data_IF_752557405349
#
_entry.id   IF_752557405349
#
_cell.length_a   1.000
_cell.length_b   1.000
_cell.length_c   1.000
_cell.angle_alpha   90.00
_cell.angle_beta   90.00
_cell.angle_gamma   90.00
#
_symmetry.space_group_name_H-M   'P 1'
#
loop_
_entity.id
_entity.type
_entity.pdbx_description
1 polymer ?
#
# COMPACT_ATOMS: atom_id res chain seq x y z
N UNK A 1 -10.23 8.49 -8.33
CA UNK A 1 -8.95 7.62 -9.64
C UNK A 1 -9.70 7.49 -10.66
N UNK A 2 -8.98 6.40 -11.38
CA UNK A 2 -9.73 6.25 -12.52
C UNK A 2 -9.06 5.11 -13.37
N UNK A 3 -10.03 4.05 -14.48
CA UNK A 3 -10.09 2.90 -14.29
C UNK A 3 -10.30 3.05 -16.05
N UNK A 4 -9.36 1.86 -17.11
CA UNK A 4 -9.62 1.04 -17.78
C UNK A 4 -9.51 -0.01 -18.11
N UNK A 5 -10.44 -0.17 -18.85
CA UNK A 5 -10.49 -1.88 -19.79
C UNK A 5 -9.84 -2.05 -21.31
N UNK A 6 -9.27 -3.09 -21.49
CA UNK A 6 -8.94 -3.36 -23.17
C UNK A 6 -10.00 -2.89 -23.87
N UNK A 7 -9.97 -2.38 -24.64
CA UNK A 7 -10.81 -1.86 -25.79
C UNK A 7 -11.72 -0.64 -25.17
N UNK A 8 -11.68 0.10 -24.02
CA UNK A 8 -11.97 1.68 -24.32
C UNK A 8 -10.93 2.19 -24.65
N UNK A 9 -11.75 3.85 -25.08
CA UNK A 9 -10.73 4.39 -26.09
C UNK A 9 -10.20 5.70 -24.74
N UNK A 10 -11.18 5.70 -24.04
CA UNK A 10 -11.13 6.98 -22.30
C UNK A 10 -10.84 6.36 -21.30
N UNK A 11 -10.00 6.65 -20.85
CA UNK A 11 -10.21 6.48 -19.23
C UNK A 11 -11.54 6.75 -18.20
N UNK A 12 -12.70 6.19 -17.61
CA UNK A 12 -13.94 5.96 -16.69
C UNK A 12 -13.54 6.75 -15.15
N UNK A 13 -13.19 7.70 -14.82
CA UNK A 13 -12.85 8.75 -13.79
C UNK A 13 -13.88 8.11 -12.35
N UNK A 14 -12.96 8.13 -11.81
CA UNK A 14 -14.13 7.61 -10.14
C UNK A 14 -13.97 8.81 -9.12
N UNK A 15 -14.61 9.19 -8.10
CA UNK A 15 -14.73 10.07 -7.32
C UNK A 15 -13.91 9.70 -6.16
N UNK A 16 -12.96 10.30 -5.03
CA UNK A 16 -12.61 10.06 -4.39
C UNK A 16 -13.56 9.77 -3.47
N UNK A 17 -12.99 8.57 -2.33
CA UNK A 17 -14.16 8.03 -1.24
C UNK A 17 -14.01 9.03 0.13
N UNK A 18 -13.07 9.52 -0.07
CA UNK A 18 -12.74 11.06 1.30
C UNK A 18 -12.06 12.22 0.59
N UNK A 19 -12.39 13.21 1.22
CA UNK A 19 -11.17 14.84 0.99
C UNK A 19 -9.84 14.37 1.14
N UNK A 20 -9.63 13.26 1.72
CA UNK A 20 -8.13 13.12 1.80
C UNK A 20 -7.40 12.43 0.21
N UNK A 21 -6.34 13.28 0.18
CA UNK A 21 -5.66 13.08 -1.47
C UNK A 21 -5.24 12.06 -1.80
N UNK A 22 -5.39 10.93 -2.30
CA UNK A 22 -4.69 9.51 -2.58
C UNK A 22 -2.94 9.39 -2.36
N UNK A 23 -2.43 8.72 -2.08
CA UNK A 23 -1.33 9.01 -2.69
C UNK A 23 -0.58 7.57 -3.29
N UNK A 24 -0.97 6.74 -3.49
CA UNK A 24 -0.99 5.70 -3.91
C UNK A 24 -2.14 4.45 -4.37
N UNK A 25 -2.14 3.97 -5.29
CA UNK A 25 -3.16 2.76 -5.46
C UNK A 25 -2.56 1.66 -5.74
N UNK A 26 -2.99 1.10 -5.93
CA UNK A 26 -2.78 -0.90 -6.64
C UNK A 26 -3.96 -1.76 -6.59
N UNK A 27 -3.49 -3.07 -6.85
CA UNK A 27 -4.60 -4.36 -7.15
C UNK A 27 -3.69 -5.28 -5.46
N UNK A 28 -4.68 -5.77 -4.83
CA UNK A 28 -4.72 -6.80 -3.95
C UNK A 28 -4.50 -8.06 -4.46
N UNK A 29 -4.15 -9.19 -4.07
CA UNK A 29 -3.88 -10.63 -4.97
C UNK A 29 -4.86 -11.50 -5.44
N UNK A 30 -6.23 -10.80 -4.95
CA UNK A 30 -7.51 -10.96 -5.73
C UNK A 30 -7.62 -10.36 -6.58
N UNK A 31 -7.47 -9.55 -7.49
CA UNK A 31 -7.18 -8.26 -8.14
C UNK A 31 -8.00 -6.99 -7.59
N UNK A 32 -9.04 -6.93 -6.63
CA UNK A 32 -9.77 -5.74 -6.06
C UNK A 32 -8.93 -4.56 -5.92
N UNK A 33 -9.42 -3.70 -5.77
CA UNK A 33 -7.94 -2.28 -5.24
C UNK A 33 -7.99 -2.15 -3.93
N UNK A 34 -6.86 -1.27 -3.83
CA UNK A 34 -6.00 -1.23 -2.35
C UNK A 34 -5.82 0.77 -3.11
N UNK A 35 -5.95 1.67 -1.56
CA UNK A 35 -5.23 2.68 -1.62
C UNK A 35 -5.09 3.23 -0.45
N UNK A 36 -3.77 3.97 -0.74
CA UNK A 36 -3.03 4.96 0.85
C UNK A 36 -3.36 6.15 0.37
N UNK A 37 -4.00 6.97 1.62
CA UNK A 37 -4.31 8.68 1.09
C UNK A 37 -3.41 9.13 2.08
N UNK A 38 -3.53 10.54 2.19
CA UNK A 38 -3.19 11.44 3.36
C UNK A 38 -3.25 11.56 4.64
N UNK A 39 -2.79 11.70 5.50
CA UNK A 39 -3.29 11.01 6.76
C UNK A 39 -3.10 9.56 7.45
N UNK A 40 -2.36 8.99 6.66
CA UNK A 40 -2.27 7.89 7.38
C UNK A 40 -3.34 6.54 6.65
N UNK A 41 -4.17 6.86 5.95
CA UNK A 41 -5.21 5.92 5.78
C UNK A 41 -5.15 4.87 4.98
N UNK A 42 -5.07 3.68 4.97
CA UNK A 42 -5.62 2.60 4.28
C UNK A 42 -6.84 2.10 3.69
N UNK A 43 -7.02 1.75 2.58
CA UNK A 43 -8.47 1.23 2.40
C UNK A 43 -8.66 -0.01 1.25
N UNK A 44 -9.68 -0.91 1.83
CA UNK A 44 -9.35 -1.81 0.30
C UNK A 44 -10.77 -1.80 0.16
N UNK A 45 -10.90 -2.28 -1.00
CA UNK A 45 -11.87 -2.72 -2.36
C UNK A 45 -12.08 -3.81 -1.85
N UNK A 46 -13.79 -3.87 -1.31
CA UNK A 46 -13.87 -5.80 -0.92
C UNK A 46 -14.23 -6.43 -1.84
N UNK A 47 -15.05 -5.91 -2.68
CA UNK A 47 -15.49 -6.21 -4.37
C UNK A 47 -14.82 -6.12 -5.56
N UNK A 48 -14.12 -6.96 -6.44
CA UNK A 48 -13.41 -6.70 -7.95
C UNK A 48 -14.58 -5.79 -8.75
N UNK A 49 -15.48 -6.42 -8.89
CA UNK A 49 -16.59 -6.26 -9.54
C UNK A 49 -17.21 -4.14 -9.42
N UNK A 50 -16.72 -3.97 -8.34
CA UNK A 50 -17.17 -2.64 -7.91
C UNK A 50 -16.27 -1.89 -7.32
N UNK A 51 -15.02 -1.04 -8.43
CA UNK A 51 -14.22 -0.06 -8.16
C UNK A 51 -14.88 1.23 -7.04
N UNK A 52 -16.01 1.28 -6.68
CA UNK A 52 -16.35 2.84 -5.71
C UNK A 52 -16.73 1.86 -4.81
N UNK A 53 -16.72 0.88 -4.54
CA UNK A 53 -17.35 0.90 -2.80
C UNK A 53 -15.50 0.32 -2.18
N UNK A 54 -15.67 0.63 -1.14
CA UNK A 54 -14.64 0.82 -0.19
C UNK A 54 -14.61 0.63 1.22
N UNK A 55 -13.88 -0.26 1.83
CA UNK A 55 -13.95 -0.68 3.55
C UNK A 55 -13.61 1.16 4.26
N UNK A 56 -14.17 0.59 5.61
CA UNK A 56 -14.09 2.25 6.36
C UNK A 56 -12.29 2.52 6.18
N UNK A 57 -11.90 3.41 6.86
CA UNK A 57 -10.63 3.52 6.52
C UNK A 57 -9.86 2.89 7.92
N UNK A 58 -8.69 2.53 7.49
CA UNK A 58 -7.39 1.87 8.38
C UNK A 58 -6.64 2.29 8.47
N UNK A 59 -6.27 3.03 9.87
CA UNK A 59 -5.01 3.90 10.17
C UNK A 59 -4.28 2.81 11.56
N UNK A 60 -3.25 2.46 10.88
CA UNK A 60 -2.12 1.46 11.77
C UNK A 60 -1.22 2.07 12.87
N UNK A 61 -1.19 3.22 12.36
CA UNK A 61 -0.24 4.00 13.47
C UNK A 61 -0.70 5.77 12.89
N UNK A 62 -0.82 6.29 14.15
CA UNK A 62 -0.97 7.86 13.98
C UNK A 62 0.04 8.43 14.47
N UNK A 63 0.93 8.81 13.88
CA UNK A 63 2.54 9.65 13.49
C UNK A 63 2.92 10.38 12.96
N UNK A 64 2.05 11.03 12.15
CA UNK A 64 2.17 12.08 11.86
C UNK A 64 2.84 12.11 9.70
N UNK A 65 3.53 10.91 9.56
CA UNK A 65 3.46 10.63 7.86
C UNK A 65 2.79 9.95 7.35
N UNK A 66 2.63 10.24 6.14
CA UNK A 66 1.80 9.06 5.51
C UNK A 66 2.10 7.92 5.01
N UNK A 67 1.79 7.07 4.48
CA UNK A 67 2.25 5.55 3.94
C UNK A 67 2.25 5.98 1.97
N UNK A 68 3.51 5.80 1.37
CA UNK A 68 3.69 5.76 -0.04
C UNK A 68 3.28 4.52 -0.63
N UNK A 69 3.36 3.64 0.21
CA UNK A 69 3.22 2.28 -0.84
C UNK A 69 2.46 1.00 0.10
N UNK A 70 2.23 0.13 -0.78
CA UNK A 70 1.52 -1.30 0.08
C UNK A 70 1.62 -2.17 -1.19
N UNK A 71 2.28 -3.34 -0.22
CA UNK A 71 2.38 -5.02 -0.95
C UNK A 71 2.07 -5.99 -0.30
N UNK A 72 1.59 -7.08 -1.18
CA UNK A 72 1.83 -8.50 -0.24
C UNK A 72 2.76 -9.27 -0.19
N UNK A 73 3.86 -9.43 0.26
CA UNK A 73 4.38 -11.03 0.56
C UNK A 73 3.76 -12.22 -0.09
N UNK A 74 5.04 -13.29 0.17
CA UNK A 74 4.25 -14.34 -0.88
C UNK A 74 3.49 -15.26 0.69
N UNK A 75 3.55 -15.18 1.65
CA UNK A 75 3.03 -15.54 2.46
C UNK A 75 1.53 -15.13 2.79
N UNK A 76 1.08 -13.91 2.33
CA UNK A 76 0.08 -12.60 2.14
C UNK A 76 0.19 -12.06 3.19
N UNK A 77 1.46 -11.44 4.09
CA UNK A 77 1.47 -10.55 5.26
C UNK A 77 1.63 -9.17 3.74
N UNK A 78 0.44 -8.11 4.70
CA UNK A 78 0.48 -6.85 3.80
C UNK A 78 1.92 -5.90 4.73
N UNK A 79 2.79 -5.22 3.61
CA UNK A 79 3.71 -4.50 4.07
C UNK A 79 2.75 -3.03 3.48
N UNK A 80 3.35 -1.99 4.13
CA UNK A 80 3.14 -0.43 4.14
C UNK A 80 4.33 0.58 4.62
N UNK A 81 5.37 1.11 3.48
CA UNK A 81 6.19 1.51 3.75
C UNK A 81 5.98 3.64 3.92
N UNK A 82 6.37 4.00 4.37
CA UNK A 82 6.13 5.30 4.58
C UNK A 82 7.46 6.93 4.66
N UNK A 83 7.02 7.75 5.36
CA UNK A 83 8.40 8.56 5.98
C UNK A 83 8.74 7.72 7.19
N UNK A 84 10.35 8.75 6.87
CA UNK A 84 11.08 8.41 8.22
C UNK A 84 11.49 6.90 8.82
N UNK A 85 11.72 6.05 7.98
CA UNK A 85 11.97 4.62 8.17
C UNK A 85 10.71 3.58 8.45
N UNK A 86 9.48 4.70 8.27
CA UNK A 86 8.10 3.79 8.99
C UNK A 86 7.60 2.85 7.67
N UNK A 87 8.12 1.38 8.26
CA UNK A 87 7.74 -0.10 7.62
C UNK A 87 6.54 -0.88 8.46
N UNK A 88 5.84 -0.82 8.21
CA UNK A 88 4.50 -1.80 9.22
C UNK A 88 4.55 -3.37 8.18
N UNK A 89 3.89 -4.57 8.93
CA UNK A 89 3.57 -5.51 8.73
C UNK A 89 1.77 -5.50 9.33
N UNK A 90 1.34 -6.57 8.43
CA UNK A 90 -0.04 -7.06 9.01
C UNK A 90 0.01 -8.90 8.37
N UNK A 91 -0.58 -9.41 9.39
CA UNK A 91 -0.41 -10.75 8.80
C UNK A 91 -2.34 -11.61 9.05
N UNK A 92 -3.03 -10.60 9.32
CA UNK A 92 -4.12 -10.90 9.79
C UNK A 92 -5.18 -10.19 9.13
N UNK A 93 -4.82 -9.57 7.59
CA UNK A 93 -5.55 -9.12 6.53
C UNK A 93 -5.51 -7.71 6.95
N UNK A 94 -4.82 -7.19 7.62
CA UNK A 94 -4.75 -5.34 7.86
C UNK A 94 -5.62 -5.26 9.46
N UNK A 95 -5.90 -6.26 9.63
CA UNK A 95 -6.75 -5.83 11.53
C UNK A 95 -5.86 -5.06 12.22
N UNK A 96 -4.43 -6.03 12.48
CA UNK A 96 -3.29 -5.40 13.22
C UNK A 96 -2.30 -5.15 12.70
N UNK A 97 -1.60 -4.18 13.07
CA UNK A 97 -0.06 -3.74 12.40
C UNK A 97 0.79 -3.81 13.50
N UNK A 98 2.26 -4.32 12.90
CA UNK A 98 3.28 -4.72 13.29
C UNK A 98 4.34 -3.16 12.64
N UNK A 99 5.28 -2.57 13.72
CA UNK A 99 6.61 -1.84 12.93
C UNK A 99 7.50 -2.68 12.89
N UNK A 100 8.07 -2.74 11.94
CA UNK A 100 9.04 -3.77 11.70
C UNK A 100 10.73 -2.71 12.07
N UNK A 101 11.44 -3.39 12.94
CA UNK A 101 12.84 -2.89 13.37
C UNK A 101 13.98 -2.75 12.73
N UNK A 102 13.84 -3.10 11.14
CA UNK A 102 14.96 -2.61 10.21
C UNK A 102 14.93 -1.41 9.19
N UNK A 103 13.23 -1.34 9.54
CA UNK A 103 12.34 -0.15 8.37
C UNK A 103 12.99 0.70 9.78
N UNK A 104 12.85 0.83 10.91
CA UNK A 104 12.90 1.76 11.95
C UNK A 104 14.27 2.21 12.20
N UNK A 105 15.08 1.39 11.63
CA UNK A 105 16.34 2.03 11.38
C UNK A 105 16.75 2.67 11.02
N UNK A 106 16.31 2.36 9.54
CA UNK A 106 16.50 3.37 7.75
C UNK A 106 16.31 4.91 8.23
N UNK A 107 17.24 5.60 8.12
CA UNK A 107 17.04 7.24 7.71
C UNK A 107 16.54 7.51 6.18
N UNK A 108 15.57 7.07 5.79
CA UNK A 108 15.21 6.89 4.35
C UNK A 108 13.08 6.94 4.56
N UNK A 109 12.96 7.44 3.50
CA UNK A 109 11.30 7.57 3.36
C UNK A 109 11.41 6.72 2.34
N UNK A 110 10.01 5.39 2.83
CA UNK A 110 10.04 3.97 1.66
C UNK A 110 8.99 4.41 0.89
N UNK A 111 9.30 4.70 -0.68
CA UNK A 111 8.87 5.11 -1.32
C UNK A 111 8.15 4.21 -2.20
N UNK A 112 8.41 2.86 -1.92
CA UNK A 112 8.09 1.67 -3.14
C UNK A 112 8.47 0.46 -2.32
N UNK A 113 7.41 -0.46 -2.31
CA UNK A 113 7.33 -1.79 -1.82
C UNK A 113 6.97 -3.07 -3.27
N UNK A 114 7.83 -4.39 -3.31
CA UNK A 114 7.33 -4.90 -4.11
C UNK A 114 7.82 -6.32 -4.12
N UNK A 115 7.02 -7.35 -4.25
CA UNK A 115 7.15 -8.72 -4.54
C UNK A 115 7.26 -8.99 -6.00
N UNK A 116 8.38 -9.96 -6.27
CA UNK A 116 8.29 -10.02 -7.56
C UNK A 116 7.69 -11.77 -7.45
N UNK A 117 6.92 -12.40 -8.54
CA UNK A 117 7.02 -13.71 -8.60
C UNK A 117 7.41 -14.76 -8.29
N UNK A 118 9.01 -14.71 -8.45
CA UNK A 118 9.78 -15.38 -7.76
C UNK A 118 9.97 -15.55 -6.57
N UNK A 119 9.30 -14.94 -5.65
CA UNK A 119 9.21 -14.81 -3.78
C UNK A 119 10.24 -13.89 -3.33
N UNK A 120 10.71 -13.36 -4.62
CA UNK A 120 12.14 -11.86 -4.06
C UNK A 120 11.01 -10.65 -3.60
N UNK A 121 11.30 -10.14 -2.74
CA UNK A 121 11.21 -8.69 -2.40
C UNK A 121 12.07 -7.51 -1.99
N UNK A 122 11.69 -6.61 -1.90
CA UNK A 122 12.24 -5.31 -1.98
C UNK A 122 11.43 -4.14 -1.59
N UNK A 123 12.31 -3.02 -1.09
CA UNK A 123 11.75 -2.11 -0.31
C UNK A 123 12.57 -0.97 -0.56
N UNK A 124 12.39 0.13 -1.51
CA UNK A 124 12.84 0.93 -2.06
C UNK A 124 13.17 2.29 -1.51
N UNK A 125 13.65 3.10 -0.65
CA UNK A 125 14.02 4.26 -0.10
C UNK A 125 14.75 5.47 -0.58
N UNK A 126 14.59 6.45 -0.46
CA UNK A 126 15.24 7.77 -1.37
C UNK A 126 17.15 7.13 -1.41
N UNK A 127 17.11 7.75 -1.75
CA UNK A 127 19.22 7.88 -2.15
C UNK A 127 19.63 6.79 -2.24
N UNK A 128 18.74 5.95 -2.65
CA UNK A 128 19.30 4.45 -3.43
C UNK A 128 19.35 3.78 -2.31
N UNK A 129 18.22 3.94 -1.06
CA UNK A 129 18.28 2.67 -0.03
C UNK A 129 17.78 1.58 -0.39
N UNK A 130 17.83 0.65 -0.15
CA UNK A 130 17.08 -0.68 -0.46
C UNK A 130 17.41 -1.70 0.63
N UNK A 131 16.01 -2.36 0.51
CA UNK A 131 15.94 -3.66 1.66
C UNK A 131 15.42 -4.62 0.74
N UNK A 132 15.91 -5.77 1.20
CA UNK A 132 15.50 -6.86 0.94
C UNK A 132 14.74 -7.84 1.05
N UNK A 133 13.82 -8.36 1.57
CA UNK A 133 12.87 -9.43 2.06
C UNK A 133 13.64 -10.85 2.05
N UNK A 134 13.73 -11.66 3.11
CA UNK A 134 14.61 -12.51 2.74
C UNK A 134 13.67 -14.35 3.07
N UNK A 135 12.22 -13.62 3.71
CA UNK A 135 11.80 -15.18 4.17
C UNK A 135 11.44 -14.18 5.39
#
# INVERSE_FOLDING_TARGET
>A
FATWNPGETVWTPHQRVSSQRVQAMGFQPDHSLWMVTRGAQLRFNPDPSNPEDWNKPVIPITNGYGYLDMAWDPAGTIWTGGGSGTLLSSADGGKTWQKDAVGAQQPTNFTRISFLPDGKGFVLGERGSLLRWVG
#
